data_IF_441486401526
#
_entry.id   IF_441486401526
#
_cell.length_a   1.000
_cell.length_b   1.000
_cell.length_c   1.000
_cell.angle_alpha   90.00
_cell.angle_beta   90.00
_cell.angle_gamma   90.00
#
_symmetry.space_group_name_H-M   'P 1'
#
loop_
_entity.id
_entity.type
_entity.pdbx_description
1 polymer ?
#
# COMPACT_ATOMS: atom_id res chain seq x y z
N UNK A 1 -18.61 -21.02 7.83
CA UNK A 1 -18.21 -19.80 6.79
C UNK A 1 -17.06 -19.94 5.85
N UNK A 2 -16.97 -19.46 4.45
CA UNK A 2 -15.73 -20.06 3.77
C UNK A 2 -14.19 -19.65 4.17
N UNK A 3 -13.31 -20.82 4.01
CA UNK A 3 -12.14 -21.48 4.57
C UNK A 3 -11.14 -20.38 3.26
N UNK A 4 -10.51 -19.63 3.40
CA UNK A 4 -9.09 -19.24 2.72
C UNK A 4 -8.09 -19.50 2.56
N UNK A 5 -7.27 -19.52 2.07
CA UNK A 5 -5.86 -19.95 2.11
C UNK A 5 -4.86 -19.22 2.54
N UNK A 6 -4.11 -19.40 3.57
CA UNK A 6 -3.07 -18.04 4.10
C UNK A 6 -2.40 -18.20 3.29
N UNK A 7 -1.36 -16.80 3.87
CA UNK A 7 -0.11 -16.92 3.05
C UNK A 7 0.57 -17.72 2.35
N UNK A 8 0.96 -18.54 3.05
CA UNK A 8 1.95 -20.01 2.46
C UNK A 8 1.46 -20.35 1.94
N UNK A 9 0.44 -20.65 1.28
CA UNK A 9 -0.62 -21.33 0.50
C UNK A 9 -0.59 -20.83 -0.80
N UNK A 10 -0.52 -19.28 -0.86
CA UNK A 10 -0.63 -18.18 -1.66
C UNK A 10 0.85 -18.10 -2.14
N UNK A 11 1.86 -18.24 -1.13
CA UNK A 11 3.38 -18.46 -2.27
C UNK A 11 3.41 -19.82 -2.64
N UNK A 12 3.11 -20.71 -2.12
CA UNK A 12 3.06 -22.15 -2.79
C UNK A 12 2.56 -22.08 -4.21
N UNK A 13 1.49 -21.27 -4.42
CA UNK A 13 0.76 -20.85 -5.58
C UNK A 13 1.57 -20.11 -6.64
N UNK A 14 2.36 -19.60 -5.85
CA UNK A 14 2.48 -18.39 -6.86
C UNK A 14 4.21 -19.00 -7.65
N UNK A 15 4.93 -19.84 -6.24
CA UNK A 15 5.84 -20.50 -7.19
C UNK A 15 5.45 -21.42 -8.06
N UNK A 16 4.33 -22.35 -7.62
CA UNK A 16 3.73 -22.91 -8.96
C UNK A 16 3.58 -22.60 -10.05
N UNK A 17 3.30 -21.35 -10.55
CA UNK A 17 3.15 -20.69 -11.57
C UNK A 17 4.23 -19.98 -12.09
N UNK A 18 5.22 -19.50 -11.20
CA UNK A 18 6.48 -19.20 -11.48
C UNK A 18 7.73 -20.62 -12.48
N UNK A 19 7.58 -21.45 -11.91
CA UNK A 19 7.52 -22.78 -12.26
C UNK A 19 7.11 -23.18 -13.17
N UNK A 20 6.05 -22.76 -13.65
CA UNK A 20 5.43 -22.79 -15.18
C UNK A 20 5.77 -21.42 -15.89
N UNK A 21 6.16 -20.48 -15.69
CA UNK A 21 6.85 -19.53 -16.39
C UNK A 21 8.25 -18.91 -15.96
N UNK A 22 9.18 -19.92 -16.30
CA UNK A 22 10.48 -19.44 -15.74
C UNK A 22 11.55 -18.43 -16.63
N UNK A 23 10.69 -17.37 -17.56
CA UNK A 23 11.36 -16.14 -18.33
C UNK A 23 10.83 -15.00 -17.65
N UNK A 24 9.72 -15.57 -16.69
CA UNK A 24 9.29 -14.50 -15.63
C UNK A 24 9.56 -14.40 -14.24
N UNK A 25 9.85 -13.66 -13.65
CA UNK A 25 10.93 -13.54 -12.08
C UNK A 25 9.92 -12.36 -11.81
N UNK A 26 9.03 -12.02 -10.11
CA UNK A 26 9.12 -11.73 -9.12
C UNK A 26 9.96 -10.18 -8.80
N UNK A 27 9.41 -8.85 -9.64
CA UNK A 27 10.65 -7.80 -8.95
C UNK A 27 9.76 -7.53 -7.43
N UNK A 28 9.01 -7.35 -7.40
CA UNK A 28 8.18 -7.21 -6.05
C UNK A 28 6.87 -8.08 -5.56
N UNK A 29 6.51 -8.25 -4.10
CA UNK A 29 5.29 -8.85 -3.79
C UNK A 29 4.76 -8.06 -3.36
N UNK A 30 3.29 -7.91 -2.69
CA UNK A 30 2.42 -7.17 -1.86
C UNK A 30 1.27 -7.78 -1.59
N UNK A 31 1.29 -7.56 -0.28
CA UNK A 31 -0.37 -8.02 0.29
C UNK A 31 -1.44 -6.63 -0.10
N UNK A 32 -2.59 -7.42 -0.92
CA UNK A 32 -3.23 -6.32 -0.86
C UNK A 32 -4.82 -6.68 -0.07
N UNK A 33 -5.23 -5.99 0.84
CA UNK A 33 -6.44 -5.92 1.24
C UNK A 33 -7.65 -5.90 0.23
N UNK A 34 -9.23 -6.39 -0.01
CA UNK A 34 -9.96 -6.12 -0.54
C UNK A 34 -11.02 -6.87 0.38
N UNK A 35 -11.77 -5.63 0.04
CA UNK A 35 -13.10 -5.83 0.44
C UNK A 35 -14.48 -7.00 -0.33
N UNK A 36 -15.02 -7.26 0.73
CA UNK A 36 -16.13 -8.31 -0.22
C UNK A 36 -17.23 -8.05 0.52
N UNK A 37 -18.10 -8.71 0.53
CA UNK A 37 -19.92 -8.79 0.65
C UNK A 37 -19.95 -10.39 0.47
N UNK A 38 -19.46 -10.70 -0.68
CA UNK A 38 -20.00 -12.11 -0.92
C UNK A 38 -19.06 -13.19 -0.64
N UNK A 39 -17.45 -13.10 0.08
CA UNK A 39 -16.72 -13.71 -0.01
C UNK A 39 -16.20 -14.40 -1.08
N UNK A 40 -16.30 -13.63 -2.22
CA UNK A 40 -15.23 -13.95 -3.52
C UNK A 40 -14.46 -12.50 -4.22
N UNK A 41 -13.24 -12.53 -4.30
CA UNK A 41 -12.27 -11.53 -4.69
C UNK A 41 -12.47 -11.19 -6.14
N UNK A 42 -13.25 -10.22 -6.45
CA UNK A 42 -13.30 -9.20 -7.32
C UNK A 42 -11.79 -8.46 -8.23
N UNK A 43 -11.30 -9.46 -8.48
CA UNK A 43 -9.54 -9.16 -8.95
C UNK A 43 -9.77 -7.58 -10.27
N UNK A 44 -10.67 -8.14 -10.72
CA UNK A 44 -10.32 -6.55 -11.84
C UNK A 44 -11.19 -5.16 -11.57
N UNK A 45 -12.05 -5.17 -10.31
CA UNK A 45 -12.40 -4.09 -9.63
C UNK A 45 -11.44 -3.12 -9.54
N UNK A 46 -11.70 -1.71 -9.79
CA UNK A 46 -10.58 -0.97 -9.51
C UNK A 46 -10.71 -0.20 -7.96
N UNK A 47 -12.43 0.10 -8.00
CA UNK A 47 -12.98 0.71 -7.06
C UNK A 47 -13.48 -0.35 -6.28
N UNK A 48 -13.16 0.34 -4.73
CA UNK A 48 -13.36 -0.51 -3.28
C UNK A 48 -14.75 -0.03 -2.61
N UNK A 49 -15.64 -0.85 -2.68
CA UNK A 49 -16.85 -1.06 -3.04
C UNK A 49 -17.20 -0.32 -1.50
N UNK A 50 -17.93 0.96 -1.60
CA UNK A 50 -18.97 1.96 -0.50
C UNK A 50 -20.29 1.53 -0.98
N UNK A 51 -20.64 0.70 -0.51
CA UNK A 51 -22.33 0.06 -0.40
C UNK A 51 -22.78 -0.49 0.92
N UNK A 52 -22.05 -0.87 1.56
CA UNK A 52 -22.57 -1.44 2.90
C UNK A 52 -21.20 -1.97 3.60
N UNK A 53 -21.16 -1.57 5.12
CA UNK A 53 -20.35 -2.48 6.17
C UNK A 53 -19.94 -3.84 4.85
N UNK A 54 -18.42 -3.72 4.96
CA UNK A 54 -17.73 -5.37 3.94
C UNK A 54 -18.34 -6.05 5.16
N UNK A 55 -18.73 -7.41 4.92
CA UNK A 55 -18.78 -8.34 5.53
C UNK A 55 -17.77 -8.90 6.25
N UNK A 56 -16.66 -8.90 4.74
CA UNK A 56 -15.15 -9.76 5.27
C UNK A 56 -14.11 -8.71 4.58
N UNK A 57 -13.29 -9.13 4.69
CA UNK A 57 -11.58 -8.35 4.36
C UNK A 57 -11.24 -9.39 3.63
N UNK A 58 -10.46 -9.97 2.41
CA UNK A 58 -9.46 -10.62 2.06
C UNK A 58 -8.30 -10.00 1.78
N UNK A 59 -7.22 -11.01 2.27
CA UNK A 59 -5.87 -9.92 1.71
C UNK A 59 -5.40 -11.32 0.62
N UNK A 60 -4.99 -10.61 -0.42
CA UNK A 60 -4.40 -11.30 -1.74
C UNK A 60 -3.19 -10.95 -1.72
N UNK A 61 -1.48 -12.49 -2.45
CA UNK A 61 -0.90 -11.67 -2.84
C UNK A 61 -0.71 -11.38 -4.36
N UNK A 62 -0.24 -9.98 -4.66
CA UNK A 62 -0.21 -9.52 -5.86
C UNK A 62 1.45 -10.14 -5.86
N UNK A 63 1.96 -9.70 -7.31
CA UNK A 63 2.94 -10.47 -7.63
C UNK A 63 3.39 -9.03 -9.03
N UNK A 64 4.64 -8.53 -9.00
CA UNK A 64 4.77 -7.38 -9.72
C UNK A 64 6.16 -8.04 -10.97
N UNK A 65 5.82 -8.20 -12.04
CA UNK A 65 6.29 -9.66 -12.56
C UNK A 65 7.32 -8.47 -13.89
N UNK A 66 8.31 -8.96 -13.75
CA UNK A 66 9.73 -8.76 -14.79
C UNK A 66 10.12 -9.82 -15.83
N UNK A 67 10.63 -10.00 -17.45
CA UNK A 67 11.07 -10.64 -17.65
C UNK A 67 12.73 -11.17 -16.78
N UNK A 68 12.93 -12.49 -16.63
CA UNK A 68 14.62 -12.69 -16.03
C UNK A 68 15.22 -12.51 -17.51
N UNK A 69 16.41 -12.18 -16.45
CA UNK A 69 18.09 -11.88 -17.49
C UNK A 69 18.23 -12.58 -17.94
N UNK A 70 18.30 -13.96 -16.82
CA UNK A 70 19.58 -15.34 -17.63
C UNK A 70 18.12 -16.20 -17.46
N UNK A 71 18.09 -16.94 -18.87
CA UNK A 71 16.89 -17.93 -18.68
C UNK A 71 17.33 -19.11 -17.94
N UNK A 72 19.25 -19.71 -18.10
CA UNK A 72 19.50 -20.95 -17.18
C UNK A 72 19.28 -20.95 -16.01
N UNK A 73 19.02 -19.83 -15.15
CA UNK A 73 18.67 -19.89 -13.89
C UNK A 73 17.81 -20.89 -13.52
N UNK A 74 17.48 -21.47 -12.24
CA UNK A 74 16.33 -22.28 -11.56
C UNK A 74 14.99 -21.23 -11.52
N UNK A 75 13.87 -21.55 -12.27
CA UNK A 75 13.04 -20.98 -12.17
C UNK A 75 12.69 -20.16 -10.53
N UNK A 76 12.37 -19.04 -10.55
CA UNK A 76 12.30 -18.17 -8.96
C UNK A 76 11.21 -19.32 -7.76
N UNK A 77 12.10 -18.92 -6.64
CA UNK A 77 10.85 -19.52 -5.63
C UNK A 77 11.11 -18.92 -4.27
N UNK A 78 10.21 -18.32 -4.05
CA UNK A 78 9.50 -17.21 -3.00
C UNK A 78 9.21 -18.06 -2.11
N UNK A 79 9.45 -17.28 -1.04
CA UNK A 79 9.46 -17.53 0.60
C UNK A 79 9.28 -16.51 1.18
N UNK A 80 8.77 -16.21 2.75
CA UNK A 80 8.33 -15.18 3.33
C UNK A 80 8.57 -15.97 4.53
N UNK A 81 8.69 -14.49 5.57
CA UNK A 81 8.97 -14.63 6.93
C UNK A 81 8.36 -12.90 7.76
N UNK A 82 7.47 -13.05 8.74
CA UNK A 82 6.99 -12.08 9.26
C UNK A 82 7.15 -12.10 10.81
N UNK A 83 7.32 -10.73 11.04
CA UNK A 83 7.95 -10.22 12.31
C UNK A 83 6.68 -9.40 12.81
N UNK A 84 6.03 -9.72 13.79
CA UNK A 84 5.02 -9.24 14.53
C UNK A 84 5.58 -8.37 15.79
N UNK A 85 5.18 -7.10 16.48
CA UNK A 85 6.01 -6.71 17.65
C UNK A 85 5.48 -7.24 18.38
N UNK A 86 6.28 -7.21 19.58
CA UNK A 86 6.46 -8.01 21.02
C UNK A 86 5.47 -6.62 21.88
N UNK A 87 4.30 -7.14 22.93
CA UNK A 87 3.69 -6.86 23.53
C UNK A 87 5.00 -6.09 24.74
N UNK A 88 5.19 -4.67 24.91
CA UNK A 88 6.16 -4.19 26.02
C UNK A 88 5.53 -4.12 27.74
N UNK A 89 3.90 -3.31 27.34
CA UNK A 89 3.10 -3.52 28.49
C UNK A 89 1.47 -4.04 28.31
N UNK A 90 1.63 -4.68 28.90
CA UNK A 90 0.46 -5.63 28.66
C UNK A 90 -0.69 -5.86 30.09
N UNK A 91 -0.21 -5.09 31.07
CA UNK A 91 -0.93 -5.30 32.35
C UNK A 91 -2.81 -4.65 32.18
N UNK A 92 -3.55 -5.22 32.80
CA UNK A 92 -4.87 -5.84 32.31
C UNK A 92 -5.89 -4.61 32.61
N UNK A 93 -5.47 -3.59 32.27
CA UNK A 93 -6.64 -2.62 32.54
C UNK A 93 -6.37 -1.73 31.45
N UNK A 94 -5.58 -1.54 30.83
CA UNK A 94 -4.75 -0.28 29.36
C UNK A 94 -4.93 -1.47 28.34
N UNK A 95 -5.20 -0.54 27.25
CA UNK A 95 -4.65 -0.80 25.79
C UNK A 95 -3.03 -1.48 26.00
N UNK A 96 -2.91 -2.09 25.18
CA UNK A 96 -1.65 -2.56 24.97
C UNK A 96 -0.75 -1.93 24.60
N UNK A 97 0.97 -1.87 25.27
CA UNK A 97 1.77 -1.08 24.32
C UNK A 97 2.50 -1.86 23.88
N UNK A 98 2.75 -1.62 22.13
CA UNK A 98 3.76 -2.70 21.42
C UNK A 98 5.07 -1.67 21.35
N UNK A 99 5.78 -2.67 20.96
CA UNK A 99 7.77 -2.14 20.75
C UNK A 99 7.14 -0.97 19.55
N UNK A 100 8.11 -0.19 19.51
CA UNK A 100 8.29 0.62 18.31
C UNK A 100 9.02 -0.13 17.29
N UNK A 101 8.61 0.16 15.89
CA UNK A 101 8.79 -0.39 14.81
C UNK A 101 10.42 -0.28 14.26
N UNK A 102 11.38 0.38 15.10
CA UNK A 102 12.89 0.81 15.44
C UNK A 102 13.17 -0.65 16.31
N UNK A 103 12.52 -0.53 17.12
CA UNK A 103 13.28 -1.95 18.02
C UNK A 103 12.72 -3.14 17.39
N UNK A 104 11.45 -3.07 16.30
CA UNK A 104 11.37 -4.23 15.65
C UNK A 104 12.09 -4.87 14.44
N UNK A 105 13.09 -3.56 14.00
CA UNK A 105 13.68 -3.58 12.92
C UNK A 105 15.30 -4.35 13.72
N UNK A 106 15.73 -3.87 15.09
CA UNK A 106 17.15 -4.33 15.47
C UNK A 106 16.66 -5.52 15.91
N UNK A 107 15.65 -6.16 16.45
CA UNK A 107 15.27 -7.61 17.02
C UNK A 107 15.22 -8.41 15.76
N UNK A 108 14.87 -7.68 14.48
CA UNK A 108 15.16 -8.65 13.04
C UNK A 108 16.33 -8.58 13.09
N UNK A 109 16.78 -7.78 12.64
CA UNK A 109 18.79 -8.06 12.42
C UNK A 109 19.27 -8.86 13.58
N UNK A 110 18.67 -8.67 14.66
CA UNK A 110 19.80 -9.84 15.59
C UNK A 110 19.24 -10.93 15.56
N UNK A 111 17.71 -11.73 14.73
CA UNK A 111 17.47 -12.48 14.29
C UNK A 111 18.49 -12.98 13.07
N UNK A 112 18.40 -12.41 12.05
CA UNK A 112 19.05 -12.46 10.71
C UNK A 112 20.06 -12.58 10.36
N UNK A 113 21.23 -12.01 11.39
CA UNK A 113 22.41 -12.08 11.78
C UNK A 113 22.46 -13.84 12.24
N UNK A 114 22.04 -14.41 13.66
CA UNK A 114 22.12 -16.03 13.74
C UNK A 114 21.17 -16.63 12.84
N UNK A 115 20.26 -16.59 12.21
CA UNK A 115 19.99 -17.77 11.20
C UNK A 115 19.42 -16.38 10.14
N UNK A 116 19.76 -16.62 9.37
CA UNK A 116 20.05 -15.74 8.04
C UNK A 116 18.77 -16.95 6.99
N UNK A 117 17.64 -15.66 6.06
CA UNK A 117 17.09 -16.09 5.22
C UNK A 117 17.60 -16.90 4.03
N UNK A 118 17.26 -17.97 4.09
CA UNK A 118 17.91 -19.19 3.14
C UNK A 118 17.43 -18.33 1.61
N UNK A 119 17.93 -17.12 1.38
CA UNK A 119 18.01 -16.42 0.04
C UNK A 119 18.16 -15.18 -0.17
N UNK A 120 17.80 -14.17 -0.88
CA UNK A 120 17.82 -12.66 -0.76
C UNK A 120 16.63 -12.14 -0.71
N UNK A 121 16.50 -10.91 -0.02
CA UNK A 121 15.63 -10.21 0.11
C UNK A 121 14.99 -9.64 -0.93
N UNK A 122 14.00 -9.59 -1.12
CA UNK A 122 12.94 -9.00 -2.81
C UNK A 122 12.35 -7.97 -2.34
N UNK A 123 11.05 -8.04 -0.91
CA UNK A 123 10.56 -7.03 -0.85
C UNK A 123 10.64 -6.84 0.62
N UNK A 124 10.06 -6.01 1.69
CA UNK A 124 10.18 -6.05 2.95
C UNK A 124 8.58 -5.14 3.13
N UNK A 125 7.79 -5.46 3.40
CA UNK A 125 6.62 -4.80 3.36
C UNK A 125 6.18 -4.44 4.75
N UNK A 126 5.59 -3.33 5.25
CA UNK A 126 5.03 -2.99 6.28
C UNK A 126 3.21 -3.04 6.29
N UNK A 127 2.52 -3.83 6.80
CA UNK A 127 1.58 -4.85 6.68
C UNK A 127 0.74 -4.27 7.81
N UNK A 128 0.19 -3.85 7.72
CA UNK A 128 -1.37 -3.25 8.69
C UNK A 128 -2.19 -4.12 8.49
N UNK A 129 -2.48 -5.29 10.04
CA UNK A 129 -3.11 -5.75 10.43
C UNK A 129 -4.18 -5.66 11.58
N UNK A 130 -5.45 -6.01 11.28
CA UNK A 130 -6.41 -5.61 12.30
C UNK A 130 -6.26 -6.72 13.73
N UNK A 131 -6.50 -6.06 14.88
CA UNK A 131 -6.56 -7.17 15.93
C UNK A 131 -8.11 -7.52 16.23
N UNK A 132 -8.26 -9.02 16.58
CA UNK A 132 -9.79 -9.21 17.22
C UNK A 132 -9.87 -8.78 18.49
N UNK A 133 -8.92 -9.01 19.47
CA UNK A 133 -8.77 -8.50 20.87
C UNK A 133 -8.17 -7.69 21.17
N UNK A 134 -7.71 -7.84 22.50
CA UNK A 134 -6.37 -6.76 22.93
C UNK A 134 -5.08 -8.07 23.44
N UNK A 135 -5.71 -9.18 23.88
CA UNK A 135 -5.26 -10.45 23.66
C UNK A 135 -5.11 -11.38 22.92
N UNK A 136 -5.61 -11.14 21.31
CA UNK A 136 -5.91 -12.45 20.45
C UNK A 136 -4.43 -12.15 19.93
N UNK A 137 -4.34 -13.87 19.51
CA UNK A 137 -2.98 -14.20 19.48
C UNK A 137 -3.28 -13.64 17.30
N UNK A 138 -2.24 -12.89 17.08
CA UNK A 138 -2.40 -12.76 15.75
C UNK A 138 -1.33 -13.26 14.75
N UNK A 139 -2.16 -14.27 14.08
CA UNK A 139 -1.58 -14.48 12.82
C UNK A 139 -1.48 -13.67 11.21
N UNK A 140 -0.40 -13.77 11.37
CA UNK A 140 0.35 -12.46 10.35
C UNK A 140 -0.19 -13.65 8.64
N UNK A 141 -0.04 -14.51 8.71
CA UNK A 141 -0.62 -15.86 7.57
C UNK A 141 -2.39 -15.86 7.10
N UNK A 142 -3.14 -15.41 8.36
CA UNK A 142 -4.37 -15.08 8.12
C UNK A 142 -4.50 -14.70 6.91
N UNK A 143 -5.55 -14.67 6.33
CA UNK A 143 -5.57 -13.68 4.90
C UNK A 143 -7.07 -13.25 4.64
N UNK A 144 -7.83 -14.02 5.49
CA UNK A 144 -9.61 -13.42 6.16
C UNK A 144 -10.10 -13.00 6.99
N UNK A 145 -10.57 -12.07 7.18
CA UNK A 145 -10.91 -11.40 8.63
C UNK A 145 -12.92 -10.76 8.19
N UNK A 146 -13.79 -11.17 8.69
CA UNK A 146 -14.83 -10.85 8.80
C UNK A 146 -14.93 -9.65 10.08
N UNK A 147 -15.37 -8.36 9.45
CA UNK A 147 -15.97 -7.39 10.67
C UNK A 147 -16.94 -7.35 11.20
N UNK A 148 -17.10 -7.24 12.57
CA UNK A 148 -18.46 -6.87 13.58
C UNK A 148 -18.71 -5.54 13.32
N UNK A 149 -20.38 -5.46 13.34
CA UNK A 149 -20.18 -3.95 13.01
C UNK A 149 -20.45 -2.65 14.17
N UNK A 150 -19.65 -3.21 15.52
CA UNK A 150 -19.52 -2.85 17.11
C UNK A 150 -18.14 -2.65 17.48
N UNK A 151 -17.09 -2.99 17.23
CA UNK A 151 -16.10 -3.56 18.14
C UNK A 151 -14.58 -2.01 17.48
N UNK A 152 -14.41 -1.81 18.44
CA UNK A 152 -13.30 -0.67 18.49
C UNK A 152 -12.14 -1.37 17.97
N UNK A 153 -11.64 -0.89 16.58
CA UNK A 153 -10.45 -1.85 15.49
C UNK A 153 -9.23 -1.24 16.09
N UNK A 154 -8.57 -2.24 16.62
CA UNK A 154 -7.25 -2.15 16.74
C UNK A 154 -6.32 -2.61 15.88
N UNK A 155 -5.61 -1.84 15.47
CA UNK A 155 -4.31 -2.31 14.27
C UNK A 155 -2.90 -2.05 14.22
N UNK A 156 -2.46 -3.27 14.26
CA UNK A 156 -1.16 -3.55 14.16
C UNK A 156 -0.15 -3.60 13.10
N UNK A 157 1.14 -3.45 13.01
CA UNK A 157 2.03 -3.14 12.02
C UNK A 157 3.06 -4.12 12.39
N UNK A 158 2.83 -5.31 10.98
CA UNK A 158 4.10 -6.48 11.07
C UNK A 158 4.47 -6.13 10.13
N UNK A 159 6.02 -6.41 9.83
CA UNK A 159 7.01 -6.12 9.26
C UNK A 159 7.26 -7.71 8.23
N UNK A 160 6.83 -8.17 6.87
CA UNK A 160 6.62 -9.14 6.18
C UNK A 160 8.33 -8.61 5.26
N UNK A 161 9.05 -10.04 5.34
CA UNK A 161 10.06 -10.04 3.99
C UNK A 161 9.76 -11.33 3.45
N UNK A 162 9.65 -11.02 1.94
CA UNK A 162 9.15 -11.76 0.88
C UNK A 162 10.88 -11.61 0.45
N UNK A 163 11.65 -13.06 0.16
CA UNK A 163 12.62 -13.44 -0.31
C UNK A 163 13.10 -14.57 -1.61
N UNK A 164 13.68 -14.33 -2.38
CA UNK A 164 14.38 -15.19 -3.40
C UNK A 164 14.81 -16.29 -2.79
N UNK A 165 14.53 -17.83 -2.89
CA UNK A 165 15.11 -19.22 -1.75
C UNK A 165 16.30 -18.82 -2.75
N UNK A 166 17.72 -19.36 -1.57
CA UNK A 166 19.04 -19.52 -2.42
C UNK A 166 20.24 -19.11 -1.27
N UNK A 167 21.26 -19.31 -1.98
CA UNK A 167 22.31 -18.90 -1.03
C UNK A 167 21.71 -17.66 -0.01
N UNK A 168 21.70 -17.69 1.40
CA UNK A 168 21.65 -16.64 2.11
C UNK A 168 22.67 -15.69 2.26
N UNK A 169 21.96 -14.57 1.63
CA UNK A 169 23.46 -13.07 1.52
C UNK A 169 23.52 -12.39 3.03
N UNK A 170 23.11 -12.84 3.78
CA UNK A 170 23.23 -11.99 5.17
C UNK A 170 22.66 -10.91 5.54
N UNK A 171 21.66 -9.84 4.96
CA UNK A 171 21.29 -9.25 4.44
C UNK A 171 20.80 -8.19 5.85
N UNK A 172 21.24 -7.37 6.39
CA UNK A 172 20.51 -6.31 7.27
C UNK A 172 19.69 -5.52 6.97
N UNK A 173 18.36 -5.61 7.24
CA UNK A 173 17.21 -4.90 7.08
C UNK A 173 16.83 -3.09 7.69
N UNK A 174 16.45 -1.76 7.09
CA UNK A 174 16.46 -1.08 7.56
C UNK A 174 15.10 -0.59 7.01
N UNK A 175 14.24 0.37 7.80
CA UNK A 175 13.38 1.53 7.35
C UNK A 175 13.70 2.92 7.99
N UNK A 176 12.88 3.69 6.55
CA UNK A 176 13.04 5.11 7.09
C UNK A 176 11.89 6.02 6.41
N UNK A 177 11.47 6.54 7.13
CA UNK A 177 10.06 7.33 6.86
C UNK A 177 9.82 8.95 6.54
N UNK A 178 9.51 9.02 5.71
CA UNK A 178 9.67 10.51 4.89
C UNK A 178 7.35 11.11 5.20
N UNK A 179 7.29 11.64 6.41
CA UNK A 179 5.58 11.92 6.87
C UNK A 179 5.91 13.71 6.28
N UNK A 180 4.45 13.87 5.92
CA UNK A 180 4.42 15.14 5.39
C UNK A 180 4.87 16.74 6.03
N UNK A 181 5.79 17.45 5.61
CA UNK A 181 5.89 18.86 6.29
C UNK A 181 4.40 19.71 5.90
N UNK A 182 4.02 20.35 7.09
CA UNK A 182 3.59 21.68 7.37
C UNK A 182 3.56 23.09 6.29
N UNK A 183 2.92 22.87 5.26
CA UNK A 183 3.15 24.12 4.97
C UNK A 183 2.81 25.57 4.96
N UNK A 184 2.27 25.94 6.01
CA UNK A 184 2.21 26.53 7.00
C UNK A 184 1.34 26.48 8.37
N UNK A 185 1.56 27.43 8.93
CA UNK A 185 0.41 27.58 9.97
C UNK A 185 -0.72 27.83 9.60
N UNK A 186 -1.91 27.20 9.43
CA UNK A 186 -3.43 27.33 9.67
C UNK A 186 -3.87 28.17 10.45
N UNK A 187 -4.97 28.72 10.22
CA UNK A 187 -5.49 29.31 11.15
C UNK A 187 -6.59 28.25 11.95
N UNK A 188 -6.99 28.61 13.68
CA UNK A 188 -7.22 27.01 14.25
C UNK A 188 -8.31 26.36 13.94
N UNK A 189 -8.79 27.01 12.84
CA UNK A 189 -10.06 26.47 12.17
C UNK A 189 -9.66 25.59 10.83
N UNK A 190 -8.40 25.69 9.90
CA UNK A 190 -8.48 25.00 9.00
C UNK A 190 -7.51 23.78 9.58
N UNK A 191 -7.62 22.79 8.35
CA UNK A 191 -6.79 22.00 8.47
C UNK A 191 -4.63 22.32 7.65
N UNK A 192 -4.01 22.05 8.43
CA UNK A 192 -2.87 22.18 8.28
C UNK A 192 -2.41 21.71 6.80
N UNK A 193 -2.75 22.57 5.64
CA UNK A 193 -1.60 22.41 3.99
C UNK A 193 -0.86 21.22 4.24
N UNK A 194 -0.90 20.12 4.27
CA UNK A 194 0.51 19.09 3.91
C UNK A 194 1.68 19.49 2.42
N UNK A 195 2.76 19.25 2.71
CA UNK A 195 3.18 19.24 1.08
C UNK A 195 2.75 18.00 0.23
N UNK A 196 2.59 18.35 -0.54
CA UNK A 196 2.05 17.16 -1.82
C UNK A 196 3.29 15.63 -1.47
N UNK A 197 2.12 14.55 -2.07
CA UNK A 197 3.17 13.58 -2.02
C UNK A 197 4.15 12.97 -2.56
N UNK A 198 3.98 13.99 -4.29
CA UNK A 198 5.37 14.22 -5.32
C UNK A 198 6.99 14.73 -4.01
N UNK A 199 6.78 15.52 -2.68
CA UNK A 199 7.45 15.88 -2.80
C UNK A 199 8.12 15.33 -1.22
N UNK A 200 7.17 13.93 -0.62
CA UNK A 200 7.54 12.98 0.05
C UNK A 200 8.67 12.36 -1.21
N UNK A 201 8.09 11.95 -2.21
CA UNK A 201 9.14 11.04 -3.02
C UNK A 201 9.86 12.26 -3.73
N UNK A 202 10.94 13.39 -3.54
CA UNK A 202 11.75 14.15 -3.80
C UNK A 202 12.41 14.04 -2.67
N UNK A 203 11.95 13.77 -1.31
CA UNK A 203 12.96 13.79 -0.15
C UNK A 203 13.28 12.48 0.17
N UNK A 204 12.67 11.48 -0.32
CA UNK A 204 13.31 10.23 -0.39
C UNK A 204 14.14 10.17 -1.88
N UNK A 205 14.16 10.42 -2.80
CA UNK A 205 15.09 10.33 -4.01
C UNK A 205 16.24 11.34 -3.44
N UNK A 206 16.54 12.04 -2.63
CA UNK A 206 17.28 13.03 -1.87
C UNK A 206 18.29 12.11 -1.06
N UNK A 207 17.36 11.46 0.10
CA UNK A 207 17.74 11.05 0.93
C UNK A 207 18.72 9.23 0.40
N UNK A 208 18.33 8.71 -0.64
CA UNK A 208 19.09 7.79 -0.98
C UNK A 208 20.16 8.19 -1.61
N UNK A 209 20.00 9.17 -2.66
CA UNK A 209 21.17 9.42 -3.23
C UNK A 209 22.59 9.79 -2.28
N UNK A 210 21.86 10.05 -1.24
CA UNK A 210 23.50 10.59 -0.05
C UNK A 210 23.50 8.98 0.79
N UNK A 211 22.77 7.85 0.45
CA UNK A 211 23.71 6.50 0.81
C UNK A 211 24.31 5.62 -0.25
N UNK A 212 25.37 4.99 0.45
CA UNK A 212 26.03 4.92 -0.45
C UNK A 212 26.40 2.65 -0.25
N UNK A 213 25.13 2.41 0.45
CA UNK A 213 25.63 1.05 0.65
C UNK A 213 24.14 0.68 1.11
N UNK A 214 23.30 1.09 0.63
CA UNK A 214 21.29 0.61 0.70
C UNK A 214 21.04 0.22 -0.92
N UNK A 215 20.28 -1.03 -0.69
CA UNK A 215 19.25 -1.32 -2.12
C UNK A 215 17.90 -1.19 -1.68
N UNK A 216 17.16 -0.18 -1.62
CA UNK A 216 15.90 -0.09 -2.04
C UNK A 216 15.09 -1.66 -1.85
N UNK A 217 14.17 -2.48 -1.29
CA UNK A 217 13.34 -3.33 -1.29
C UNK A 217 12.09 -3.07 -1.56
N UNK A 218 11.56 -1.88 -0.96
CA UNK A 218 10.25 -1.43 -0.98
C UNK A 218 10.02 -0.38 -0.91
N UNK A 219 8.66 0.80 -1.40
CA UNK A 219 8.53 1.95 -0.95
C UNK A 219 6.62 1.78 -0.79
N UNK A 220 6.12 2.35 0.10
CA UNK A 220 4.64 2.26 1.10
C UNK A 220 4.79 3.56 1.42
N UNK A 221 3.48 4.08 1.20
CA UNK A 221 2.30 4.90 1.34
C UNK A 221 1.43 4.21 2.83
N UNK A 222 1.98 4.95 3.45
CA UNK A 222 1.45 4.57 4.88
C UNK A 222 0.38 5.71 5.48
N UNK A 223 -1.11 5.59 5.98
CA UNK A 223 -2.03 6.40 6.45
C UNK A 223 -2.13 5.96 8.02
N UNK A 224 -1.43 7.15 8.61
CA UNK A 224 -1.68 7.44 10.13
C UNK A 224 -2.50 7.95 10.38
N UNK A 225 -3.43 8.08 11.23
CA UNK A 225 -4.32 8.52 12.19
C UNK A 225 -3.58 9.37 13.29
N UNK A 226 -3.68 10.77 13.28
CA UNK A 226 -3.20 11.97 14.27
C UNK A 226 -3.30 11.87 15.86
N UNK A 227 -2.60 11.77 16.48
CA UNK A 227 -3.19 11.99 17.70
C UNK A 227 -2.20 13.18 17.92
N UNK A 228 -3.61 14.26 18.90
CA UNK A 228 -2.99 15.60 18.82
C UNK A 228 -2.42 16.29 18.01
N UNK A 229 -2.46 16.02 17.18
CA UNK A 229 -1.94 17.06 15.78
C UNK A 229 -0.75 16.78 15.82
N UNK A 230 0.11 15.34 16.20
CA UNK A 230 1.52 14.58 15.85
C UNK A 230 1.79 13.48 14.73
N UNK A 231 2.24 13.14 14.25
CA UNK A 231 2.29 11.38 13.67
C UNK A 231 3.42 11.02 14.19
N UNK A 232 3.25 9.63 14.80
CA UNK A 232 4.31 8.71 15.47
C UNK A 232 4.38 8.29 14.08
N UNK A 233 5.53 7.82 13.30
CA UNK A 233 5.77 7.04 12.23
C UNK A 233 6.46 5.57 12.93
N UNK A 234 6.82 5.98 14.33
CA UNK A 234 7.30 4.94 14.79
C UNK A 234 6.39 3.96 15.70
N UNK A 235 5.12 4.42 16.00
CA UNK A 235 4.34 3.16 16.27
C UNK A 235 4.01 2.00 15.57
N UNK A 236 3.75 0.80 16.12
CA UNK A 236 3.16 -0.15 15.52
C UNK A 236 1.79 -0.62 15.75
N UNK A 237 1.84 -0.03 16.62
CA UNK A 237 -0.03 -0.52 17.37
C UNK A 237 -0.98 1.23 17.14
N UNK A 238 -2.13 1.13 16.62
CA UNK A 238 -3.18 2.30 17.07
C UNK A 238 -4.49 1.74 17.39
N UNK A 239 -4.98 2.91 18.18
CA UNK A 239 -6.72 1.70 18.44
C UNK A 239 -7.21 2.87 17.56
N UNK A 240 -8.48 2.57 16.60
CA UNK A 240 -9.12 3.34 15.74
C UNK A 240 -10.27 4.43 16.54
N UNK A 241 -10.17 5.91 16.31
CA UNK A 241 -11.00 6.60 16.69
C UNK A 241 -12.71 6.29 16.74
N UNK A 242 -13.22 5.43 17.00
CA UNK A 242 -14.59 5.20 16.19
C UNK A 242 -15.17 6.34 15.86
N UNK A 243 -16.05 7.34 16.27
CA UNK A 243 -17.47 8.12 16.20
C UNK A 243 -16.17 9.74 15.80
N UNK A 244 -15.41 9.87 16.54
CA UNK A 244 -14.80 11.06 16.64
C UNK A 244 -14.57 11.25 14.92
N UNK A 245 -13.88 12.75 15.12
CA UNK A 245 -13.81 13.13 13.16
C UNK A 245 -12.14 12.69 13.48
N UNK A 246 -11.46 11.64 12.49
CA UNK A 246 -9.87 11.34 12.60
C UNK A 246 -9.54 12.30 11.22
N UNK A 247 -8.12 12.71 11.88
CA UNK A 247 -7.51 13.01 10.56
C UNK A 247 -6.58 12.26 10.69
N UNK A 248 -6.59 11.75 9.62
CA UNK A 248 -5.11 11.05 8.58
C UNK A 248 -4.13 11.89 7.82
N UNK A 249 -2.68 11.24 8.61
CA UNK A 249 -1.67 11.32 7.62
C UNK A 249 -1.06 10.30 6.54
N UNK A 250 -0.75 10.73 5.09
CA UNK A 250 -0.36 9.67 4.15
C UNK A 250 1.05 10.03 4.25
N UNK A 251 1.84 9.09 4.88
CA UNK A 251 3.30 8.99 5.09
C UNK A 251 4.13 8.09 3.97
N UNK A 252 5.36 8.25 3.39
CA UNK A 252 6.12 7.64 2.60
C UNK A 252 6.75 6.68 3.60
N UNK A 253 6.83 5.19 3.70
CA UNK A 253 8.19 4.33 4.08
C UNK A 253 8.74 3.54 2.84
N UNK A 254 10.06 3.70 3.32
CA UNK A 254 11.55 2.98 2.36
C UNK A 254 11.95 2.29 3.04
N UNK A 255 11.65 0.98 2.75
CA UNK A 255 12.57 -0.48 3.26
C UNK A 255 13.72 -0.54 2.30
N UNK A 256 15.00 -0.70 3.04
CA UNK A 256 15.97 -1.15 2.17
C UNK A 256 16.53 -2.16 3.25
N UNK A 257 17.80 -3.04 2.39
CA UNK A 257 18.64 -3.62 3.19
C UNK A 257 20.06 -3.03 2.41
N UNK A 258 21.16 -3.30 3.77
CA UNK A 258 22.49 -2.74 3.57
C UNK A 258 22.90 -3.69 2.34
N UNK A 259 23.81 -3.37 1.74
CA UNK A 259 24.17 -3.88 0.29
C UNK A 259 25.76 -3.68 0.46
N UNK A 260 26.45 -5.16 0.55
CA UNK A 260 27.89 -5.38 0.28
C UNK A 260 28.36 -4.67 -1.31
N UNK A 261 27.47 -4.59 -2.02
CA UNK A 261 28.00 -4.32 -3.56
C UNK A 261 26.96 -2.75 -3.63
N UNK A 262 27.17 -1.32 -3.27
CA UNK A 262 26.47 -0.86 -4.12
C UNK A 262 26.49 -0.20 -5.34
N UNK A 263 25.52 0.53 -5.59
CA UNK A 263 25.56 0.60 -7.09
C UNK A 263 26.78 2.04 -6.79
N UNK A 264 27.30 2.05 -7.68
CA UNK A 264 28.58 2.88 -8.04
C UNK A 264 28.48 4.57 -8.15
N UNK A 265 27.35 4.58 -9.01
CA UNK A 265 26.32 5.86 -9.23
C UNK A 265 25.02 6.15 -8.70
N UNK A 266 24.78 7.83 -8.04
CA UNK A 266 23.91 7.85 -7.46
C UNK A 266 22.33 7.78 -8.00
N UNK A 267 21.61 7.65 -7.60
CA UNK A 267 20.37 6.73 -8.35
C UNK A 267 19.35 7.80 -8.19
N UNK A 268 18.82 8.88 -9.20
CA UNK A 268 17.20 9.46 -8.67
C UNK A 268 16.52 8.30 -8.86
N UNK A 269 15.22 8.39 -7.47
CA UNK A 269 14.15 7.69 -7.45
C UNK A 269 12.94 8.80 -8.03
N UNK A 270 12.09 8.10 -9.03
CA UNK A 270 11.18 8.66 -9.35
C UNK A 270 9.38 8.04 -9.11
N UNK A 271 8.44 8.36 -8.81
CA UNK A 271 7.50 7.95 -8.68
C UNK A 271 6.39 8.48 -9.72
N UNK A 272 5.55 7.01 -10.44
CA UNK A 272 4.92 7.65 -11.26
C UNK A 272 3.43 6.91 -10.86
N UNK A 273 2.59 7.40 -10.78
CA UNK A 273 1.00 7.25 -10.47
C UNK A 273 0.20 7.00 -11.55
N UNK A 274 -0.28 5.98 -11.20
CA UNK A 274 -1.46 5.14 -12.44
C UNK A 274 -2.97 5.25 -11.54
N UNK A 275 -3.85 6.32 -12.18
CA UNK A 275 -5.15 6.15 -11.20
C UNK A 275 -5.92 5.64 -12.27
N UNK A 276 -7.12 4.69 -12.30
CA UNK A 276 -8.04 3.94 -13.40
C UNK A 276 -8.78 5.22 -13.88
N UNK A 277 -8.80 4.80 -14.95
CA UNK A 277 -9.63 5.91 -15.79
C UNK A 277 -11.08 5.31 -15.46
N UNK A 278 -11.58 6.93 -15.00
CA UNK A 278 -13.39 6.85 -15.06
C UNK A 278 -13.71 7.39 -16.46
N UNK A 279 -14.61 6.03 -16.21
CA UNK A 279 -15.58 5.68 -17.59
C UNK A 279 -16.72 5.96 -17.28
N UNK A 280 -17.46 6.62 -16.33
CA UNK A 280 -18.69 7.25 -16.10
C UNK A 280 -19.14 8.27 -15.02
N UNK A 281 -18.90 9.49 -15.10
CA UNK A 281 -19.37 10.15 -14.20
C UNK A 281 -20.42 10.00 -12.71
N UNK A 282 -20.86 8.86 -13.24
CA UNK A 282 -22.37 8.49 -11.75
C UNK A 282 -23.68 9.44 -12.40
N UNK A 283 -24.39 9.38 -11.61
CA UNK A 283 -25.40 10.23 -11.57
C UNK A 283 -26.44 10.38 -10.01
N UNK A 284 -27.37 11.06 -10.13
CA UNK A 284 -28.07 10.32 -8.71
C UNK A 284 -28.03 9.35 -8.05
N UNK A 285 -28.40 8.46 -9.16
CA UNK A 285 -28.39 6.87 -9.07
C UNK A 285 -27.29 5.77 -9.65
N UNK A 286 -26.17 6.44 -9.73
CA UNK A 286 -25.43 5.43 -10.36
C UNK A 286 -24.31 5.84 -9.55
N UNK A 287 -23.36 5.11 -9.70
CA UNK A 287 -22.16 4.72 -9.09
C UNK A 287 -21.14 5.26 -10.14
N UNK A 288 -19.80 5.78 -9.63
CA UNK A 288 -18.82 6.48 -10.31
C UNK A 288 -18.04 5.21 -11.29
N UNK A 289 -17.91 4.60 -12.55
CA UNK A 289 -17.40 3.64 -12.69
C UNK A 289 -16.06 3.95 -12.99
N UNK A 290 -14.46 2.91 -13.19
CA UNK A 290 -13.28 3.04 -13.54
C UNK A 290 -13.25 1.94 -14.31
N UNK A 291 -12.16 2.07 -15.09
CA UNK A 291 -11.58 1.08 -15.87
C UNK A 291 -10.94 -0.64 -14.74
N UNK A 292 -11.26 -1.50 -14.83
CA UNK A 292 -10.79 -2.57 -14.53
C UNK A 292 -9.43 -2.52 -14.33
N UNK A 293 -8.66 -3.34 -13.26
CA UNK A 293 -6.80 -4.13 -13.48
C UNK A 293 -6.67 -4.14 -14.74
N UNK A 294 -7.34 -4.81 -15.30
CA UNK A 294 -6.49 -5.17 -16.83
C UNK A 294 -6.18 -4.11 -17.29
N UNK A 295 -7.03 -3.02 -17.74
CA UNK A 295 -6.87 -1.79 -18.58
C UNK A 295 -6.03 -1.06 -17.82
N UNK A 296 -5.88 -0.91 -16.48
CA UNK A 296 -4.91 0.01 -15.76
C UNK A 296 -3.67 -0.90 -16.02
N UNK A 297 -3.53 -2.23 -15.80
CA UNK A 297 -1.74 -2.99 -16.33
C UNK A 297 -1.71 -2.72 -18.00
N UNK A 298 -2.71 -2.82 -18.52
CA UNK A 298 -2.36 -2.72 -19.87
C UNK A 298 -1.61 -1.47 -20.21
N UNK A 299 -2.16 -0.24 -19.50
CA UNK A 299 -1.59 1.30 -19.75
C UNK A 299 0.06 1.18 -18.72
N UNK A 300 -0.16 0.91 -17.85
CA UNK A 300 1.25 0.78 -17.17
C UNK A 300 1.86 -0.12 -17.88
N UNK A 301 1.95 -1.08 -18.30
CA UNK A 301 2.47 -2.50 -19.41
C UNK A 301 3.26 -1.77 -20.84
N UNK A 302 2.27 -0.59 -21.12
CA UNK A 302 2.51 0.06 -22.49
C UNK A 302 3.42 1.45 -22.17
N UNK A 303 3.61 2.19 -21.13
CA UNK A 303 4.27 3.04 -20.44
C UNK A 303 5.47 2.27 -20.51
N UNK A 304 5.50 1.30 -19.55
CA UNK A 304 6.91 1.17 -18.81
C UNK A 304 7.85 0.64 -20.69
N UNK A 305 6.79 0.27 -20.92
CA UNK A 305 7.73 -0.44 -22.24
C UNK A 305 7.85 0.55 -23.84
N UNK A 306 7.15 1.80 -23.93
CA UNK A 306 8.08 2.94 -24.13
C UNK A 306 9.30 4.14 -23.56
N UNK A 307 8.87 4.00 -22.21
CA UNK A 307 10.16 4.54 -21.38
C UNK A 307 11.52 4.18 -20.82
N UNK A 308 11.53 2.40 -21.03
CA UNK A 308 12.28 1.69 -20.66
C UNK A 308 12.26 1.83 -19.28
N UNK A 309 11.48 2.08 -18.26
CA UNK A 309 11.74 2.24 -17.15
C UNK A 309 12.19 1.19 -15.99
N UNK A 310 13.16 1.19 -15.33
CA UNK A 310 13.43 0.47 -14.06
C UNK A 310 12.62 0.70 -12.91
N UNK A 311 11.91 -0.78 -12.44
CA UNK A 311 10.91 -0.85 -11.79
C UNK A 311 11.99 -0.97 -10.82
N UNK A 312 12.04 0.03 -9.25
CA UNK A 312 12.60 -0.60 -7.91
C UNK A 312 11.55 -1.33 -7.40
N UNK A 313 10.22 -0.30 -7.10
CA UNK A 313 9.03 -1.33 -6.26
C UNK A 313 7.79 -0.76 -6.39
N UNK A 314 6.50 -1.74 -6.43
CA UNK A 314 5.28 -1.16 -7.19
C UNK A 314 4.21 -1.68 -5.98
N UNK A 315 3.51 0.00 -5.74
CA UNK A 315 2.09 -0.13 -4.51
C UNK A 315 1.04 -0.45 -5.16
N UNK A 316 0.15 -0.66 -4.61
CA UNK A 316 -1.44 -0.53 -5.10
C UNK A 316 -2.10 0.03 -2.94
N UNK A 317 -2.12 1.76 -3.53
CA UNK A 317 -2.69 2.53 -2.53
C UNK A 317 -3.92 2.25 -2.85
N UNK A 318 -4.98 2.55 -1.40
CA UNK A 318 -6.25 2.89 -1.30
C UNK A 318 -6.13 4.42 -1.64
N UNK A 319 -6.79 5.01 -1.96
CA UNK A 319 -7.68 6.42 -2.64
C UNK A 319 -8.78 6.90 -2.33
N UNK A 320 -9.11 7.79 -1.63
CA UNK A 320 -10.47 8.56 -1.31
C UNK A 320 -10.77 9.51 -2.62
N UNK A 321 -11.65 9.47 -3.13
CA UNK A 321 -12.08 10.33 -4.62
C UNK A 321 -12.97 11.31 -4.14
N UNK A 322 -12.89 12.21 -4.74
CA UNK A 322 -13.98 13.27 -4.53
C UNK A 322 -14.65 14.09 -3.53
N UNK A 323 -14.21 13.55 -1.60
CA UNK A 323 -14.56 13.70 -1.04
C UNK A 323 -13.11 14.71 0.23
N UNK A 324 -13.42 15.04 1.00
CA UNK A 324 -11.79 15.66 2.19
C UNK A 324 -11.20 16.58 1.32
N UNK A 325 -10.18 16.81 2.14
CA UNK A 325 -8.98 17.40 1.78
C UNK A 325 -8.61 16.99 -0.11
N UNK A 326 -9.02 16.06 -0.24
CA UNK A 326 -8.84 15.26 -1.75
C UNK A 326 -9.53 16.11 -2.77
N UNK A 327 -10.93 16.66 -2.25
CA UNK A 327 -11.61 17.32 -2.73
C UNK A 327 -10.81 19.18 -3.52
N UNK A 328 -10.07 19.33 -2.87
CA UNK A 328 -9.27 20.64 -2.92
C UNK A 328 -8.06 20.43 -4.00
N UNK A 329 -7.98 20.20 -5.13
CA UNK A 329 -7.13 19.59 -6.04
C UNK A 329 -6.32 18.64 -6.16
N UNK A 330 -5.65 17.91 -4.95
CA UNK A 330 -4.49 17.68 -4.77
C UNK A 330 -4.74 16.04 -5.45
N UNK A 331 -6.12 15.24 -5.13
CA UNK A 331 -6.54 14.06 -5.77
C UNK A 331 -5.27 12.79 -5.31
N UNK A 332 -4.50 12.44 -6.21
CA UNK A 332 -3.34 11.38 -5.93
C UNK A 332 -2.20 11.71 -5.05
N UNK A 333 -2.10 13.21 -4.90
CA UNK A 333 -1.10 13.92 -4.45
C UNK A 333 -1.58 14.14 -3.19
N UNK A 334 -2.35 14.07 -2.38
CA UNK A 334 -2.91 14.53 -0.91
C UNK A 334 -2.33 13.66 -0.23
N UNK A 335 -1.65 14.38 1.12
CA UNK A 335 -1.24 13.50 2.13
C UNK A 335 -1.70 13.60 3.21
N UNK A 336 -2.89 14.63 3.36
CA UNK A 336 -3.76 14.95 4.27
C UNK A 336 -5.16 14.18 3.92
N UNK A 337 -5.60 13.43 4.94
CA UNK A 337 -7.04 13.09 4.58
C UNK A 337 -7.97 13.33 5.96
N UNK A 338 -8.90 14.20 5.93
CA UNK A 338 -9.83 14.28 7.24
C UNK A 338 -11.29 13.65 6.91
N UNK A 339 -11.45 12.39 7.74
CA UNK A 339 -12.77 12.06 8.19
C UNK A 339 -13.78 12.85 9.18
N UNK A 340 -14.95 13.24 8.76
CA UNK A 340 -15.93 13.73 9.56
C UNK A 340 -16.76 13.33 10.17
N UNK A 341 -16.43 12.34 10.85
CA UNK A 341 -17.00 11.37 12.12
C UNK A 341 -18.13 10.38 11.95
N UNK A 342 -18.20 9.59 12.86
CA UNK A 342 -18.95 7.97 12.85
C UNK A 342 -18.82 6.95 11.77
N UNK A 343 -17.97 6.54 12.52
CA UNK A 343 -17.35 5.09 12.04
C UNK A 343 -15.88 5.60 10.92
N UNK A 344 -14.59 5.64 11.00
CA UNK A 344 -13.59 5.56 10.22
C UNK A 344 -12.96 3.87 9.57
N UNK A 345 -14.90 3.67 9.30
CA UNK A 345 -14.32 2.31 8.31
C UNK A 345 -14.06 2.90 6.82
N UNK A 346 -13.14 2.35 6.88
CA UNK A 346 -12.28 2.43 5.36
C UNK A 346 -13.30 1.56 4.08
N UNK A 347 -13.73 2.30 3.57
CA UNK A 347 -14.80 1.00 2.72
C UNK A 347 -16.40 1.25 3.39
N UNK A 348 -16.66 2.23 4.12
CA UNK A 348 -18.15 2.88 3.73
C UNK A 348 -18.99 3.56 2.59
N UNK A 349 -20.02 3.83 1.90
CA UNK A 349 -19.95 4.61 1.55
C UNK A 349 -20.55 5.25 2.21
N UNK A 350 -20.19 7.10 2.57
CA UNK A 350 -21.22 7.90 3.27
C UNK A 350 -21.80 9.06 2.14
N UNK A 351 -22.74 9.06 1.93
CA UNK A 351 -23.47 10.14 1.26
C UNK A 351 -23.26 11.20 2.40
N UNK A 352 -22.23 12.20 1.76
CA UNK A 352 -22.07 13.84 2.50
C UNK A 352 -23.24 14.30 2.96
N UNK A 353 -23.07 14.74 3.84
CA UNK A 353 -24.06 16.35 4.49
C UNK A 353 -24.83 17.13 2.97
N UNK A 354 -23.93 16.98 2.09
CA UNK A 354 -24.82 17.61 0.38
C UNK A 354 -24.68 16.59 -0.24
N UNK A 355 -24.94 15.10 -0.29
CA UNK A 355 -25.30 14.42 -0.82
C UNK A 355 -24.36 13.35 -2.18
N UNK A 356 -23.23 13.93 -1.42
CA UNK A 356 -22.12 13.53 -2.28
C UNK A 356 -22.10 12.20 -1.89
N UNK A 357 -21.88 10.69 -2.65
CA UNK A 357 -21.58 9.70 -2.32
C UNK A 357 -19.60 9.57 -2.23
N UNK A 358 -19.20 9.11 -1.04
CA UNK A 358 -18.01 8.92 -1.44
C UNK A 358 -17.28 7.64 -2.32
N UNK A 359 -16.38 7.69 -3.06
CA UNK A 359 -15.72 6.94 -3.37
C UNK A 359 -14.14 6.74 -3.12
N UNK A 360 -13.94 5.27 -3.25
CA UNK A 360 -12.62 5.19 -2.65
C UNK A 360 -12.07 4.26 -4.24
N UNK A 361 -10.69 4.24 -4.52
CA UNK A 361 -10.12 3.54 -5.58
C UNK A 361 -8.87 3.01 -5.55
N UNK A 362 -8.35 1.66 -6.03
CA UNK A 362 -7.51 1.34 -6.09
C UNK A 362 -6.56 2.36 -6.91
N UNK A 363 -4.97 2.83 -6.87
CA UNK A 363 -3.86 3.41 -7.34
C UNK A 363 -2.70 2.86 -7.41
N UNK A 364 -2.17 2.49 -8.67
CA UNK A 364 -1.36 1.65 -8.79
C UNK A 364 0.27 2.97 -8.81
N UNK A 365 1.03 2.95 -7.54
CA UNK A 365 2.16 3.56 -7.88
C UNK A 365 3.46 2.76 -8.13
N UNK A 366 4.13 3.19 -9.33
CA UNK A 366 5.79 2.53 -9.66
C UNK A 366 6.64 3.63 -9.08
N UNK A 367 7.68 3.07 -8.32
CA UNK A 367 8.90 3.31 -7.70
C UNK A 367 9.72 3.27 -9.11
N UNK A 368 10.70 3.94 -9.58
CA UNK A 368 11.74 3.68 -10.39
C UNK A 368 12.95 4.24 -10.41
N UNK A 369 13.90 3.92 -10.96
CA UNK A 369 14.91 3.90 -11.24
C UNK A 369 15.71 5.04 -12.01
N UNK A 370 15.39 6.59 -11.85
CA UNK A 370 15.79 7.37 -13.06
C UNK A 370 14.43 8.37 -13.24
N UNK A 371 14.81 9.25 -14.02
CA UNK A 371 13.80 10.49 -14.07
C UNK A 371 13.25 10.03 -15.54
N UNK A 372 12.08 10.01 -16.21
CA UNK A 372 11.48 9.22 -17.02
C UNK A 372 10.36 10.57 -17.61
N UNK A 373 10.42 11.01 -18.86
CA UNK A 373 9.46 11.70 -19.44
C UNK A 373 8.06 11.29 -19.65
N UNK A 374 7.18 11.68 -19.78
CA UNK A 374 6.35 11.47 -20.01
C UNK A 374 5.66 11.16 -21.79
N UNK A 375 5.72 9.92 -22.34
CA UNK A 375 5.90 9.65 -23.81
C UNK A 375 4.56 10.56 -24.54
N UNK A 376 4.57 10.42 -25.44
CA UNK A 376 3.86 10.81 -26.40
C UNK A 376 2.51 10.45 -26.49
N UNK A 377 1.39 10.64 -25.75
CA UNK A 377 0.15 9.80 -25.96
C UNK A 377 -0.31 9.08 -27.13
N UNK A 378 0.18 8.94 -27.86
CA UNK A 378 -0.24 8.43 -29.73
C UNK A 378 0.86 7.19 -29.79
N UNK A 379 1.86 6.49 -28.34
CA UNK A 379 2.44 5.85 -28.21
C UNK A 379 1.60 4.90 -27.35
N UNK A 380 0.36 5.41 -26.32
CA UNK A 380 -0.01 4.63 -25.49
C UNK A 380 -1.36 3.97 -26.12
N UNK A 381 -2.04 3.17 -24.63
CA UNK A 381 -3.44 2.95 -25.13
C UNK A 381 -4.08 4.30 -25.27
N UNK A 382 -5.53 4.42 -26.10
CA UNK A 382 -5.91 5.60 -26.14
C UNK A 382 -7.10 5.51 -24.92
N UNK A 383 -6.91 6.75 -23.90
CA UNK A 383 -8.09 6.86 -23.00
C UNK A 383 -9.28 6.89 -23.28
N UNK A 384 -10.36 6.13 -22.73
CA UNK A 384 -11.54 5.90 -23.21
C UNK A 384 -12.15 7.70 -22.94
N UNK A 385 -13.44 8.15 -23.84
CA UNK A 385 -13.75 9.45 -22.74
C UNK A 385 -15.07 8.85 -21.87
N UNK A 386 -15.32 9.84 -21.18
CA UNK A 386 -16.12 9.49 -20.26
C UNK A 386 -17.43 9.55 -20.86
N UNK A 387 -18.59 8.64 -20.16
CA UNK A 387 -19.69 8.91 -20.72
C UNK A 387 -20.53 9.58 -19.79
N UNK A 388 -20.60 10.43 -20.54
CA UNK A 388 -21.61 12.06 -19.80
C UNK A 388 -22.98 11.29 -20.40
N UNK A 389 -23.77 10.49 -19.72
CA UNK A 389 -24.61 10.25 -19.66
C UNK A 389 -25.81 11.23 -18.90
N UNK A 390 -26.16 12.29 -19.42
CA UNK A 390 -26.92 13.16 -18.84
C UNK A 390 -28.23 12.24 -18.27
N UNK A 391 -28.42 12.06 -17.27
CA UNK A 391 -29.94 11.86 -16.66
C UNK A 391 -30.77 13.52 -16.54
N UNK A 392 -30.96 14.18 -17.41
CA UNK A 392 -31.79 15.13 -17.20
C UNK A 392 -31.97 15.98 -18.67
N UNK A 393 -32.40 15.45 -19.43
CA UNK A 393 -33.34 15.73 -20.60
C UNK A 393 -34.84 16.14 -19.84
N UNK A 394 -35.10 17.10 -19.14
CA UNK A 394 -36.58 17.34 -18.67
C UNK A 394 -37.39 17.70 -20.06
N UNK A 395 -38.28 16.30 -20.57
CA UNK A 395 -39.09 16.49 -21.82
C UNK A 395 -40.82 17.08 -21.40
#
# INVERSE_FOLDING_TARGET
>A
MPRYESLSALIERANDWLARNPDCEAATCEGVECATTTGHVETETMTVFGGRTPAAYIRCLRLWLRRRNDPREPPQQLGHANFVPDVVDGTSLRSPKFQPISSMVEKTNGMLRKNPLPGKIITIETQEMKLGTYTGELDPDQSFRVEGAVEKKHFVFVIRIFYEAGIGKGEEIGLVDFGPLCEGSGDVSRLPKGEKFSSLVGRMSAWYQGQSSVRITNVQSLEYELESGEVDTRRTFYAGRGDVTTQCVRMLRVAYVGAAEAPLVPRAVACRTFVPVQLDRGGCYRSLEYEGMSKTRERIAAWMRVTGAKLISAETSVMRMHSGGEREKMGPEATHASDSGREAVRFTPRVSRQGVVEHWIYVIRLYLDGDYQEPDPGLLPPVPPIRDDSCCGIL
#
